data_IF_283946159110
#
_entry.id   IF_283946159110
#
_cell.length_a   1.000
_cell.length_b   1.000
_cell.length_c   1.000
_cell.angle_alpha   90.00
_cell.angle_beta   90.00
_cell.angle_gamma   90.00
#
_symmetry.space_group_name_H-M   'P 1'
#
loop_
_entity.id
_entity.type
_entity.pdbx_description
1 polymer ?
#
# COMPACT_ATOMS: atom_id res chain seq x y z
N UNK A 1 18.88 -14.83 -43.46
CA UNK A 1 19.46 -13.76 -43.88
C UNK A 1 18.35 -13.08 -44.35
N UNK A 2 18.03 -11.95 -43.90
CA UNK A 2 16.86 -10.90 -44.34
C UNK A 2 17.45 -10.22 -45.55
N UNK A 3 16.85 -9.94 -46.62
CA UNK A 3 17.36 -9.01 -47.67
C UNK A 3 16.37 -7.59 -47.57
N UNK A 4 17.54 -6.85 -47.59
CA UNK A 4 17.11 -5.62 -47.74
C UNK A 4 16.61 -4.84 -48.72
N UNK A 5 15.21 -4.67 -49.43
CA UNK A 5 14.07 -3.49 -50.04
C UNK A 5 13.83 -2.62 -49.78
N UNK A 6 15.00 -1.33 -49.82
CA UNK A 6 13.76 -0.31 -49.52
C UNK A 6 13.90 0.06 -47.94
N UNK A 7 15.50 0.49 -47.57
CA UNK A 7 15.83 0.32 -46.21
C UNK A 7 14.60 0.28 -44.76
N UNK A 8 13.78 -0.57 -45.31
CA UNK A 8 12.72 -1.39 -44.04
C UNK A 8 13.42 -2.60 -43.98
N UNK A 9 13.79 -2.88 -42.74
CA UNK A 9 13.71 -4.03 -42.19
C UNK A 9 13.15 -5.12 -42.63
N UNK A 10 12.38 -6.07 -42.96
CA UNK A 10 11.34 -7.23 -42.65
C UNK A 10 11.13 -7.95 -41.71
N UNK A 11 10.75 -7.74 -40.70
CA UNK A 11 10.97 -8.77 -39.58
C UNK A 11 10.02 -10.20 -40.25
N UNK A 12 10.38 -11.31 -40.45
CA UNK A 12 10.25 -12.73 -40.48
C UNK A 12 9.02 -12.48 -39.13
N UNK A 13 8.10 -13.46 -39.26
CA UNK A 13 7.12 -13.88 -38.50
C UNK A 13 7.48 -14.05 -37.02
N UNK A 14 8.93 -15.18 -37.31
CA UNK A 14 9.53 -15.48 -35.74
C UNK A 14 9.80 -14.78 -35.05
N UNK A 15 10.87 -13.60 -36.14
CA UNK A 15 11.39 -12.45 -35.02
C UNK A 15 10.44 -11.50 -34.43
N UNK A 16 9.09 -11.16 -35.45
CA UNK A 16 8.02 -10.65 -34.66
C UNK A 16 7.63 -10.84 -33.70
N UNK A 17 7.11 -12.69 -33.56
CA UNK A 17 6.59 -13.49 -32.36
C UNK A 17 7.88 -13.36 -31.36
N UNK A 18 8.80 -13.40 -31.26
CA UNK A 18 9.65 -13.23 -30.05
C UNK A 18 9.76 -12.01 -29.80
N UNK A 19 10.19 -11.43 -30.47
CA UNK A 19 9.86 -9.56 -29.76
C UNK A 19 8.58 -9.07 -29.29
N UNK A 20 7.38 -9.78 -29.37
CA UNK A 20 6.23 -9.33 -29.14
C UNK A 20 6.16 -10.45 -27.53
N UNK A 21 6.65 -11.69 -27.51
CA UNK A 21 6.94 -12.28 -26.50
C UNK A 21 7.31 -11.74 -25.34
N UNK A 22 8.59 -11.70 -25.81
CA UNK A 22 10.19 -10.84 -24.88
C UNK A 22 9.11 -9.46 -24.21
N UNK A 23 8.15 -8.30 -24.82
CA UNK A 23 7.73 -7.42 -24.79
C UNK A 23 7.00 -7.54 -23.85
N UNK A 24 6.12 -9.04 -23.41
CA UNK A 24 4.72 -9.16 -22.68
C UNK A 24 5.47 -10.13 -21.25
N UNK A 25 6.71 -10.63 -21.77
CA UNK A 25 6.80 -11.26 -20.11
C UNK A 25 7.70 -10.11 -19.61
N UNK A 26 8.37 -9.17 -19.82
CA UNK A 26 9.05 -7.98 -19.31
C UNK A 26 7.96 -7.07 -18.61
N UNK A 27 6.87 -6.95 -19.12
CA UNK A 27 5.48 -6.36 -18.56
C UNK A 27 5.55 -7.07 -17.09
N UNK A 28 5.14 -8.45 -17.61
CA UNK A 28 4.37 -9.36 -16.48
C UNK A 28 5.38 -9.32 -15.52
N UNK A 29 6.53 -9.30 -15.58
CA UNK A 29 7.79 -9.07 -14.46
C UNK A 29 7.94 -7.86 -13.67
N UNK A 30 7.35 -6.26 -14.03
CA UNK A 30 7.37 -5.69 -14.03
C UNK A 30 6.45 -4.96 -13.05
N UNK A 31 5.24 -5.81 -13.44
CA UNK A 31 3.78 -5.91 -12.66
C UNK A 31 3.96 -6.62 -11.97
N UNK A 32 4.08 -7.97 -11.93
CA UNK A 32 4.51 -8.21 -10.70
C UNK A 32 5.50 -8.09 -9.53
N UNK A 33 6.18 -7.40 -9.68
CA UNK A 33 7.65 -6.48 -9.32
C UNK A 33 6.58 -5.39 -8.31
N UNK A 34 6.42 -4.88 -9.16
CA UNK A 34 5.40 -3.91 -8.12
C UNK A 34 4.34 -4.11 -7.79
N UNK A 35 3.20 -5.07 -8.00
CA UNK A 35 2.30 -5.04 -7.35
C UNK A 35 2.99 -6.59 -5.87
N UNK A 36 4.17 -6.82 -6.04
CA UNK A 36 4.78 -7.27 -4.54
C UNK A 36 5.16 -6.51 -3.28
N UNK A 37 5.22 -4.97 -4.04
CA UNK A 37 6.02 -4.40 -2.97
C UNK A 37 4.52 -3.47 -2.62
N UNK A 38 3.36 -4.41 -2.48
CA UNK A 38 2.03 -3.60 -1.78
C UNK A 38 1.89 -4.63 -0.42
N UNK A 39 2.08 -4.18 0.75
CA UNK A 39 1.64 -4.73 1.99
C UNK A 39 0.29 -4.13 2.62
N UNK A 40 -0.79 -5.41 3.13
CA UNK A 40 -1.79 -4.78 3.87
C UNK A 40 -2.17 -5.44 5.21
N UNK A 41 -3.19 -5.34 5.71
CA UNK A 41 -3.27 -5.97 7.23
C UNK A 41 -4.56 -5.25 7.84
N UNK A 42 -4.60 -5.21 9.24
CA UNK A 42 -5.15 -4.88 9.97
C UNK A 42 -4.61 -4.65 11.13
N UNK A 43 -4.99 -2.89 11.88
CA UNK A 43 -4.58 -2.87 13.09
C UNK A 43 -5.82 -2.40 14.30
N UNK A 44 -5.73 -3.05 15.69
CA UNK A 44 -6.63 -2.70 16.86
C UNK A 44 -6.20 -1.65 17.45
N UNK A 45 -6.99 -0.34 17.59
CA UNK A 45 -6.38 0.77 18.32
C UNK A 45 -7.41 0.99 19.01
N UNK A 46 -7.09 0.76 20.43
CA UNK A 46 -7.54 1.03 21.82
C UNK A 46 -7.33 2.23 22.34
N UNK A 47 -8.43 2.83 22.92
CA UNK A 47 -8.77 4.31 23.13
C UNK A 47 -9.28 3.97 24.63
N UNK A 48 -8.42 4.23 25.40
CA UNK A 48 -8.44 4.04 27.00
C UNK A 48 -9.81 4.85 27.61
N UNK A 49 -10.43 5.27 28.93
CA UNK A 49 -11.11 5.59 29.35
C UNK A 49 -10.52 6.83 30.09
N UNK A 50 -11.10 8.25 30.36
CA UNK A 50 -10.38 9.09 30.14
C UNK A 50 -9.43 10.26 28.91
N UNK A 51 -9.51 9.09 27.76
CA UNK A 51 -8.44 9.53 26.63
C UNK A 51 -9.39 9.49 25.59
N UNK A 52 -9.08 11.01 24.74
CA UNK A 52 -9.61 11.41 23.59
C UNK A 52 -8.71 10.82 22.35
N UNK A 53 -7.86 10.33 22.76
CA UNK A 53 -7.39 9.74 21.70
C UNK A 53 -6.49 8.25 21.94
N UNK A 54 -6.28 6.81 20.66
CA UNK A 54 -5.36 6.25 21.03
C UNK A 54 -4.55 5.52 19.85
N UNK A 55 -3.50 5.04 20.25
CA UNK A 55 -2.43 4.56 19.41
C UNK A 55 -1.70 3.33 19.31
N UNK A 56 -1.70 2.83 17.92
CA UNK A 56 -1.05 1.47 17.73
C UNK A 56 -0.01 1.30 17.09
N UNK A 57 1.08 0.87 16.91
CA UNK A 57 1.95 0.33 15.84
C UNK A 57 1.68 -0.92 15.03
N UNK A 58 1.89 -0.27 13.52
CA UNK A 58 1.81 -0.99 12.61
C UNK A 58 3.38 -1.40 12.21
N UNK A 59 3.79 -2.85 12.41
CA UNK A 59 4.99 -3.24 11.47
C UNK A 59 4.75 -4.07 10.69
N UNK A 60 5.64 -3.40 9.38
CA UNK A 60 5.61 -4.11 8.38
C UNK A 60 6.12 -5.49 7.75
N UNK A 61 5.09 -6.62 7.22
CA UNK A 61 5.72 -7.63 7.29
C UNK A 61 7.39 -8.09 6.52
N UNK A 62 7.34 -6.89 5.73
CA UNK A 62 8.63 -6.69 5.14
C UNK A 62 8.86 -5.35 5.21
N UNK A 63 10.05 -4.98 5.58
CA UNK A 63 10.50 -3.77 5.72
C UNK A 63 11.00 -3.14 4.09
N UNK A 64 10.29 -1.95 4.03
CA UNK A 64 10.75 -1.22 2.56
C UNK A 64 12.22 -0.83 2.98
N UNK A 65 12.85 -0.63 1.09
CA UNK A 65 14.22 -0.41 1.09
C UNK A 65 14.59 0.92 0.30
N UNK A 66 13.33 1.48 -0.57
CA UNK A 66 14.04 2.42 -1.49
C UNK A 66 13.19 3.60 -1.33
N UNK A 67 12.15 3.46 -0.77
CA UNK A 67 11.61 5.08 0.01
C UNK A 67 10.57 4.84 1.75
N UNK A 68 10.28 5.83 1.91
CA UNK A 68 9.05 5.48 3.16
C UNK A 68 7.91 5.18 1.80
N UNK A 69 7.30 3.89 2.67
CA UNK A 69 6.18 3.56 2.08
C UNK A 69 4.97 4.85 2.05
N UNK A 70 3.99 5.01 0.96
CA UNK A 70 3.05 5.08 1.31
C UNK A 70 1.69 4.56 1.72
N UNK A 71 0.75 5.23 2.74
CA UNK A 71 -0.11 4.58 3.33
C UNK A 71 -1.52 5.27 3.34
N UNK A 72 -2.10 4.32 2.58
CA UNK A 72 -3.59 4.52 3.08
C UNK A 72 -4.22 3.68 4.13
N UNK A 73 -5.02 4.68 5.12
CA UNK A 73 -5.54 4.08 6.55
C UNK A 73 -7.29 4.14 6.16
N UNK A 74 -7.48 3.28 6.34
CA UNK A 74 -9.27 3.35 6.54
C UNK A 74 -9.79 3.18 7.98
N UNK A 75 -10.69 3.37 8.73
CA UNK A 75 -11.51 2.98 9.68
C UNK A 75 -12.43 3.52 10.33
N UNK A 76 -13.12 3.37 10.84
CA UNK A 76 -14.53 4.10 11.02
C UNK A 76 -15.84 3.33 11.00
N UNK A 77 -17.24 3.31 11.97
CA UNK A 77 -18.00 2.70 11.98
C UNK A 77 -18.95 4.00 11.34
N UNK A 78 -19.83 3.44 10.16
CA UNK A 78 -20.68 4.26 9.66
C UNK A 78 -21.24 5.19 10.95
N UNK A 79 -21.68 6.51 10.61
CA UNK A 79 -22.26 7.60 11.85
C UNK A 79 -21.36 7.82 12.57
N UNK A 80 -20.28 8.06 13.05
CA UNK A 80 -19.20 8.21 14.11
C UNK A 80 -18.09 8.35 13.82
N UNK A 81 -17.44 9.72 13.16
CA UNK A 81 -16.00 10.01 12.49
C UNK A 81 -14.83 9.92 13.21
N UNK A 82 -14.74 8.81 14.02
CA UNK A 82 -12.94 8.74 14.54
C UNK A 82 -11.89 8.95 13.42
N UNK A 83 -11.10 9.72 13.96
CA UNK A 83 -9.96 10.19 12.90
C UNK A 83 -8.50 9.52 12.67
N UNK A 84 -8.78 8.50 12.25
CA UNK A 84 -7.09 8.06 11.78
C UNK A 84 -6.41 8.74 10.95
N UNK A 85 -5.32 8.53 11.60
CA UNK A 85 -4.12 9.09 11.33
C UNK A 85 -2.58 8.91 11.72
N UNK A 86 -2.01 8.66 10.33
CA UNK A 86 -0.42 7.97 10.48
C UNK A 86 0.34 9.31 11.29
N UNK A 87 0.95 9.02 12.01
CA UNK A 87 2.16 9.72 13.12
C UNK A 87 3.44 8.84 12.58
N UNK A 88 4.71 9.67 11.81
CA UNK A 88 5.86 9.38 11.74
C UNK A 88 6.32 8.65 10.25
N UNK A 89 7.44 8.93 9.89
CA UNK A 89 7.81 7.76 8.69
C UNK A 89 9.05 7.13 9.07
N UNK A 90 8.66 5.45 8.54
CA UNK A 90 9.70 4.60 9.11
C UNK A 90 9.49 3.62 7.34
N UNK A 91 10.33 2.71 7.38
CA UNK A 91 10.12 1.67 6.07
C UNK A 91 9.97 0.32 6.51
N UNK A 92 10.09 0.47 8.27
CA UNK A 92 9.71 -0.29 8.67
C UNK A 92 8.10 -0.59 9.61
N UNK A 93 8.17 0.67 10.30
CA UNK A 93 7.02 0.54 10.99
C UNK A 93 6.26 1.85 10.59
N UNK A 94 4.82 2.02 11.16
CA UNK A 94 4.01 3.62 11.85
C UNK A 94 3.58 3.61 13.05
N UNK A 95 2.90 4.57 13.17
CA UNK A 95 2.09 4.60 14.30
C UNK A 95 0.90 5.31 13.35
N UNK A 96 -0.63 4.44 13.87
CA UNK A 96 -1.39 4.71 13.77
C UNK A 96 -2.28 5.71 14.56
N UNK A 97 -2.84 6.74 15.16
CA UNK A 97 -3.42 7.30 15.74
C UNK A 97 -4.78 7.42 15.52
N UNK A 98 -5.88 7.08 16.08
CA UNK A 98 -7.26 7.13 16.20
C UNK A 98 -7.54 8.12 17.38
N UNK A 99 -8.43 9.23 16.69
CA UNK A 99 -8.85 10.15 17.86
C UNK A 99 -10.65 10.04 17.87
N UNK A 100 -11.22 10.00 18.75
CA UNK A 100 -12.68 10.36 19.23
C UNK A 100 -13.08 11.72 18.21
N UNK A 101 -14.43 12.19 17.75
CA UNK A 101 -14.98 12.88 17.40
C UNK A 101 -14.88 13.76 18.84
N UNK A 102 -15.31 15.17 18.36
CA UNK A 102 -14.89 16.57 19.51
C UNK A 102 -16.37 16.06 20.43
N UNK A 103 -15.74 16.36 21.44
CA UNK A 103 -17.19 16.06 22.40
C UNK A 103 -17.80 14.87 22.75
N UNK A 104 -16.70 13.71 22.08
CA UNK A 104 -17.82 12.73 22.39
C UNK A 104 -17.30 12.46 23.83
N UNK A 105 -17.85 11.23 24.59
CA UNK A 105 -17.51 10.94 25.87
C UNK A 105 -16.35 10.34 26.37
N UNK A 106 -15.61 10.20 26.92
CA UNK A 106 -14.11 9.45 27.33
C UNK A 106 -15.27 8.64 28.35
N UNK A 107 -16.20 8.56 29.06
CA UNK A 107 -16.42 7.72 29.97
C UNK A 107 -16.59 5.68 29.68
N UNK A 108 -16.37 5.77 28.49
CA UNK A 108 -15.70 4.41 28.20
C UNK A 108 -15.07 4.01 27.25
N UNK A 109 -14.21 2.88 26.97
CA UNK A 109 -13.12 2.93 26.55
C UNK A 109 -13.88 2.60 24.82
N UNK A 110 -13.05 2.60 23.81
CA UNK A 110 -13.40 2.47 22.61
C UNK A 110 -11.96 1.40 21.84
N UNK A 111 -12.24 1.11 21.12
CA UNK A 111 -11.63 -0.14 19.72
C UNK A 111 -12.16 -0.20 18.39
N UNK A 112 -11.20 0.47 17.95
CA UNK A 112 -11.12 0.43 16.32
C UNK A 112 -10.35 -0.57 15.70
N UNK A 113 -10.83 -1.17 14.97
CA UNK A 113 -9.90 -1.57 13.45
C UNK A 113 -9.81 -1.06 12.22
N UNK A 114 -8.59 -0.84 12.38
CA UNK A 114 -7.62 0.22 11.29
C UNK A 114 -7.55 -0.36 10.40
N UNK A 115 -8.19 -0.64 9.21
CA UNK A 115 -7.00 -1.51 8.07
C UNK A 115 -6.37 -0.37 7.41
N UNK A 116 -5.38 -1.44 6.91
CA UNK A 116 -3.96 -0.09 6.05
C UNK A 116 -3.43 -0.91 4.78
N UNK A 117 -3.13 -0.23 4.06
CA UNK A 117 -2.14 -0.61 2.53
C UNK A 117 -1.00 0.31 2.45
N UNK A 118 0.16 -0.33 2.41
CA UNK A 118 1.28 0.54 2.63
C UNK A 118 1.59 0.12 1.05
N UNK A 119 2.48 1.06 0.50
CA UNK A 119 3.40 0.65 -0.87
C UNK A 119 4.68 1.62 -1.20
N UNK A 120 5.71 0.73 -2.04
CA UNK A 120 7.38 1.54 -2.17
C UNK A 120 7.13 2.36 -2.90
#
# INVERSE_FOLDING_TARGET
>A
MGTTAHGYRYMDSTEFLATVHTKIKNLADDVESKVKTIQSGSVTVNIAIGSASGTATVTFPTPFTVAVPKIALSGGVTGNPYVVTRNGTSLTQVTVVVNRPSGASTAAAASLVVDWIAHG
#
